data_IF_601821372488
#
_entry.id   IF_601821372488
#
_cell.length_a   1.000
_cell.length_b   1.000
_cell.length_c   1.000
_cell.angle_alpha   90.00
_cell.angle_beta   90.00
_cell.angle_gamma   90.00
#
_symmetry.space_group_name_H-M   'P 1'
#
loop_
_entity.id
_entity.type
_entity.pdbx_description
1 polymer ?
#
# COMPACT_ATOMS: atom_id res chain seq x y z
N UNK A 1 -7.83 16.54 9.75
CA UNK A 1 -7.80 16.75 8.58
C UNK A 1 -7.48 15.62 8.29
N UNK A 2 -8.15 14.67 6.91
CA UNK A 2 -7.99 13.54 6.68
C UNK A 2 -7.53 13.38 5.22
N UNK A 3 -7.30 12.15 4.87
CA UNK A 3 -6.55 11.64 3.76
C UNK A 3 -7.27 10.05 3.69
N UNK A 4 -8.08 9.82 2.30
CA UNK A 4 -8.23 8.43 2.07
C UNK A 4 -7.20 8.12 1.33
N UNK A 5 -6.68 6.55 1.36
CA UNK A 5 -5.88 5.59 0.92
C UNK A 5 -7.13 4.54 0.10
N UNK A 6 -6.60 4.31 -0.73
CA UNK A 6 -7.51 3.43 -1.87
C UNK A 6 -6.72 2.00 -2.19
N UNK A 7 -6.62 1.57 -1.41
CA UNK A 7 -5.94 0.02 -1.76
C UNK A 7 -6.85 -0.64 -3.01
N UNK A 8 -6.41 -1.24 -4.28
CA UNK A 8 -7.46 -1.77 -5.11
C UNK A 8 -5.92 -3.43 -5.19
N UNK A 9 -6.67 -3.97 -4.52
CA UNK A 9 -5.80 -5.40 -5.08
C UNK A 9 -5.68 -6.24 -6.66
N UNK A 10 -7.05 -5.54 -7.38
CA UNK A 10 -7.49 -5.89 -8.51
C UNK A 10 -8.34 -7.50 -9.16
N UNK A 11 -7.43 -8.07 -10.12
CA UNK A 11 -7.76 -9.46 -10.06
C UNK A 11 -7.08 -10.67 -8.69
N UNK A 12 -6.36 -9.53 -8.10
CA UNK A 12 -5.04 -10.18 -6.64
C UNK A 12 -5.93 -10.70 -5.78
N UNK A 13 -7.15 -9.89 -5.94
CA UNK A 13 -8.16 -9.85 -4.34
C UNK A 13 -8.12 -10.99 -3.31
N UNK A 14 -7.84 -12.40 -4.19
CA UNK A 14 -8.44 -13.51 -3.85
C UNK A 14 -7.67 -14.45 -2.97
N UNK A 15 -6.49 -13.74 -3.27
CA UNK A 15 -4.79 -14.04 -2.94
C UNK A 15 -4.07 -13.45 -1.74
N UNK A 16 -4.93 -12.07 -1.89
CA UNK A 16 -4.23 -11.40 -1.14
C UNK A 16 -5.44 -10.78 -0.24
N UNK A 17 -6.49 -11.22 -0.03
CA UNK A 17 -7.49 -11.12 0.91
C UNK A 17 -6.81 -10.91 2.28
N UNK A 18 -7.50 -10.19 3.28
CA UNK A 18 -7.11 -11.16 4.63
C UNK A 18 -6.05 -9.73 4.90
N UNK A 19 -4.96 -9.02 4.93
CA UNK A 19 -3.67 -8.54 4.86
C UNK A 19 -4.23 -7.83 5.47
N UNK A 20 -3.30 -7.10 6.35
CA UNK A 20 -3.78 -5.64 7.33
C UNK A 20 -2.84 -4.81 6.68
N UNK A 21 -3.32 -3.54 6.64
CA UNK A 21 -3.17 -1.96 5.62
C UNK A 21 -2.54 -1.50 6.74
N UNK A 22 -1.10 -1.19 6.89
CA UNK A 22 -0.68 -0.61 8.28
C UNK A 22 0.12 0.51 7.72
N UNK A 23 -0.51 1.69 8.27
CA UNK A 23 0.14 2.96 7.88
C UNK A 23 0.71 3.53 8.84
N UNK A 24 1.62 4.30 8.60
CA UNK A 24 2.49 4.79 9.43
C UNK A 24 2.86 4.07 10.86
N UNK A 25 2.99 2.24 10.54
CA UNK A 25 2.98 2.09 12.06
C UNK A 25 1.80 1.17 12.87
N UNK A 26 0.70 2.40 12.01
CA UNK A 26 -0.73 1.62 12.78
C UNK A 26 -1.69 1.04 11.67
N UNK A 27 -1.90 0.29 12.37
CA UNK A 27 -3.00 -0.56 11.39
C UNK A 27 -4.50 0.06 11.36
N UNK A 28 -4.64 0.49 9.90
CA UNK A 28 -6.45 1.11 10.33
C UNK A 28 -7.33 0.22 9.19
N UNK A 29 -6.83 -1.22 8.74
CA UNK A 29 -7.87 -1.61 8.14
C UNK A 29 -7.16 -3.26 7.89
N UNK A 30 -8.16 -3.76 7.08
CA UNK A 30 -7.44 -5.11 6.33
C UNK A 30 -8.43 -5.22 4.95
N UNK A 31 -7.72 -6.09 4.16
CA UNK A 31 -7.40 -6.16 3.20
C UNK A 31 -9.20 -6.98 2.58
N UNK A 32 -10.38 -6.78 2.24
CA UNK A 32 -11.37 -7.63 2.20
C UNK A 32 -11.97 -7.42 1.00
N UNK A 33 -11.62 -7.20 0.03
CA UNK A 33 -11.72 -7.37 -1.32
C UNK A 33 -11.15 -6.54 -2.24
N UNK A 34 -11.81 -6.26 -3.68
CA UNK A 34 -10.85 -5.89 -4.64
C UNK A 34 -9.99 -4.65 -4.45
N UNK A 35 -11.34 -3.76 -3.34
CA UNK A 35 -11.17 -2.51 -3.68
C UNK A 35 -11.14 -2.35 -1.71
N UNK A 36 -10.23 -1.69 -1.22
CA UNK A 36 -10.63 -1.55 0.45
C UNK A 36 -9.36 0.07 0.69
N UNK A 37 -10.59 0.69 1.04
CA UNK A 37 -10.75 1.96 1.69
C UNK A 37 -9.96 2.36 2.85
N UNK A 38 -9.14 3.17 3.39
CA UNK A 38 -8.58 3.18 5.20
C UNK A 38 -8.88 5.10 4.89
N UNK A 39 -8.76 5.34 5.97
CA UNK A 39 -8.41 6.83 6.37
C UNK A 39 -7.57 7.31 7.30
N UNK A 40 -6.61 8.01 7.30
CA UNK A 40 -5.24 8.21 7.62
C UNK A 40 -5.53 9.61 7.86
N UNK A 41 -4.53 10.63 8.86
CA UNK A 41 -4.09 11.89 9.22
C UNK A 41 -2.91 12.74 7.81
N UNK A 42 -3.08 13.57 7.92
CA UNK A 42 -2.18 13.96 6.70
C UNK A 42 -0.40 14.20 7.03
N UNK A 43 0.07 13.96 6.17
CA UNK A 43 1.82 13.84 6.59
C UNK A 43 2.26 12.74 5.78
N UNK A 44 3.58 12.92 5.67
CA UNK A 44 3.85 11.27 5.26
C UNK A 44 3.80 10.18 5.52
N UNK A 45 3.18 9.39 4.35
CA UNK A 45 2.87 8.08 4.85
C UNK A 45 3.57 7.21 3.86
N UNK A 46 3.87 6.03 5.36
CA UNK A 46 4.20 4.93 4.69
C UNK A 46 2.94 3.47 4.65
N UNK A 47 2.29 3.05 3.10
CA UNK A 47 1.68 1.61 3.75
C UNK A 47 2.69 0.44 3.56
N UNK A 48 2.25 -0.35 4.28
CA UNK A 48 2.56 -1.77 4.12
C UNK A 48 1.41 -2.56 4.50
N UNK A 49 1.19 -3.82 3.33
CA UNK A 49 0.30 -4.94 3.36
C UNK A 49 1.11 -6.07 3.86
N UNK A 50 0.33 -6.67 4.72
CA UNK A 50 0.91 -8.35 4.86
C UNK A 50 1.11 -8.65 6.54
N UNK A 51 1.34 -9.58 6.87
CA UNK A 51 1.71 -9.76 8.07
C UNK A 51 3.04 -10.77 8.40
N UNK A 52 4.10 -10.54 8.91
CA UNK A 52 5.47 -11.04 9.28
C UNK A 52 6.40 -10.82 8.09
N UNK A 53 7.02 -11.79 7.91
CA UNK A 53 7.69 -11.85 6.46
C UNK A 53 7.15 -11.84 5.06
N UNK A 54 5.79 -11.82 5.18
CA UNK A 54 4.95 -12.04 3.93
C UNK A 54 4.35 -10.22 3.64
N UNK A 55 5.47 -9.54 4.04
CA UNK A 55 5.13 -7.91 3.86
C UNK A 55 5.67 -7.43 2.38
N UNK A 56 4.88 -6.53 1.62
CA UNK A 56 4.98 -6.01 0.49
C UNK A 56 5.97 -5.32 1.04
N UNK A 57 7.17 -5.04 0.70
CA UNK A 57 7.91 -3.50 0.41
C UNK A 57 6.84 -2.00 1.01
N UNK A 58 7.58 -1.53 1.87
CA UNK A 58 6.74 -0.05 2.28
C UNK A 58 6.69 0.49 1.00
N UNK A 59 5.79 1.05 0.97
CA UNK A 59 5.41 1.91 -0.21
C UNK A 59 5.07 3.38 0.59
N UNK A 60 6.08 4.14 -0.35
CA UNK A 60 5.44 5.85 0.38
C UNK A 60 5.31 7.00 -0.32
N UNK A 61 4.25 7.66 0.55
CA UNK A 61 3.66 8.54 -0.37
C UNK A 61 3.21 9.98 0.80
N UNK A 62 3.08 11.19 -0.15
CA UNK A 62 2.56 11.84 1.18
C UNK A 62 0.63 12.36 0.80
N UNK A 63 0.03 12.18 2.02
CA UNK A 63 -1.13 12.77 2.09
C UNK A 63 -1.37 14.61 2.75
N UNK A 64 -1.90 14.70 1.71
CA UNK A 64 -2.22 16.33 1.89
C UNK A 64 -4.06 16.32 1.94
N UNK A 65 -4.49 17.27 2.98
CA UNK A 65 -5.93 17.05 2.76
C UNK A 65 -6.56 16.81 1.79
N UNK A 66 -7.87 16.10 2.33
CA UNK A 66 -8.89 15.86 1.20
C UNK A 66 -8.28 15.16 -0.41
N UNK A 67 -7.12 14.49 -0.19
CA UNK A 67 -6.68 13.30 -0.78
C UNK A 67 -6.99 12.22 -1.56
N UNK A 68 -7.10 11.87 -2.31
CA UNK A 68 -7.46 9.98 -2.69
C UNK A 68 -6.12 9.23 -3.23
N UNK A 69 -5.16 8.63 -2.33
CA UNK A 69 -4.02 8.34 -2.95
C UNK A 69 -4.64 6.53 -2.97
N UNK A 70 -3.94 6.29 -4.61
CA UNK A 70 -4.19 5.07 -4.89
C UNK A 70 -3.10 4.07 -5.14
N UNK A 71 -3.08 3.08 -4.77
CA UNK A 71 -2.69 1.47 -3.86
C UNK A 71 -2.65 0.23 -5.06
N UNK A 72 -1.70 0.05 -5.80
CA UNK A 72 -2.07 -1.41 -6.75
C UNK A 72 -1.37 -2.51 -6.55
N UNK A 73 -1.82 -3.48 -5.92
CA UNK A 73 -1.10 -4.81 -5.86
C UNK A 73 -0.55 -5.24 -7.27
N UNK A 74 0.48 -5.45 -7.71
CA UNK A 74 1.01 -5.95 -9.13
C UNK A 74 2.11 -7.29 -8.66
N UNK A 75 2.15 -7.77 -9.79
CA UNK A 75 2.42 -9.53 -9.82
C UNK A 75 4.00 -8.80 -10.38
N UNK A 76 5.56 -9.36 -9.60
CA UNK A 76 6.40 -9.50 -10.55
C UNK A 76 6.18 -10.45 -11.60
N UNK A 77 6.59 -9.51 -12.60
CA UNK A 77 5.85 -10.34 -14.22
C UNK A 77 7.65 -11.20 -14.93
N UNK A 78 8.50 -10.66 -13.93
CA UNK A 78 10.12 -11.13 -14.92
C UNK A 78 10.83 -12.70 -14.14
N UNK A 79 9.90 -13.20 -13.26
CA UNK A 79 9.96 -14.28 -12.86
C UNK A 79 11.38 -14.13 -11.72
N UNK A 80 11.33 -13.51 -11.24
CA UNK A 80 12.83 -12.80 -9.68
C UNK A 80 11.34 -12.56 -8.81
N UNK A 81 11.58 -13.40 -8.07
CA UNK A 81 10.73 -13.00 -7.04
C UNK A 81 12.19 -12.61 -5.39
N UNK A 82 11.98 -11.03 -5.10
CA UNK A 82 12.83 -10.60 -4.57
C UNK A 82 12.24 -11.43 -3.24
N UNK A 83 13.61 -11.52 -2.22
CA UNK A 83 12.48 -11.38 -0.51
C UNK A 83 12.49 -10.46 -0.20
N UNK A 84 11.21 -10.46 0.45
CA UNK A 84 10.30 -9.19 0.85
C UNK A 84 9.11 -8.75 -0.09
N UNK A 85 8.24 -9.72 -0.03
CA UNK A 85 7.19 -9.20 -0.74
C UNK A 85 6.30 -9.85 -0.50
N UNK A 86 4.88 -9.50 -0.86
CA UNK A 86 3.29 -10.52 -0.72
C UNK A 86 3.79 -11.45 -0.47
N UNK A 87 2.69 -12.95 -0.23
CA UNK A 87 3.29 -13.84 -0.75
C UNK A 87 4.42 -14.88 -0.88
N UNK A 88 5.52 -14.36 -0.44
CA UNK A 88 7.18 -14.48 -0.35
C UNK A 88 7.65 -13.90 -2.17
N UNK A 89 7.26 -13.03 -2.10
CA UNK A 89 7.53 -12.07 -3.15
C UNK A 89 7.39 -11.81 -4.46
N UNK A 90 5.72 -12.42 -4.38
CA UNK A 90 5.09 -12.67 -5.79
C UNK A 90 4.67 -11.01 -6.11
N UNK A 91 4.38 -10.41 -5.28
CA UNK A 91 3.67 -8.99 -5.51
C UNK A 91 3.98 -7.94 -4.86
N UNK A 92 4.61 -6.51 -5.56
CA UNK A 92 4.69 -5.71 -5.53
C UNK A 92 3.62 -4.42 -5.47
N UNK A 93 3.75 -3.51 -4.33
CA UNK A 93 3.18 -2.08 -4.26
C UNK A 93 3.34 -1.22 -5.20
N UNK A 94 2.41 -0.45 -5.99
CA UNK A 94 2.51 0.60 -7.11
C UNK A 94 1.26 1.64 -6.60
N UNK A 95 2.57 2.92 -6.18
CA UNK A 95 1.49 4.03 -5.89
C UNK A 95 0.99 5.49 -7.14
N UNK A 96 -0.10 5.26 -7.03
CA UNK A 96 -0.20 6.85 -7.78
C UNK A 96 -0.70 7.54 -6.96
N UNK A 97 -0.08 9.15 -7.33
CA UNK A 97 -0.20 10.61 -6.07
C UNK A 97 -0.85 11.25 -6.90
N UNK A 98 -2.00 12.27 -6.81
CA UNK A 98 -2.70 13.09 -7.70
C UNK A 98 -1.92 14.33 -7.67
N UNK A 99 -0.93 14.83 -7.07
CA UNK A 99 -0.04 15.85 -6.69
C UNK A 99 1.21 15.15 -7.13
N UNK A 100 2.03 15.95 -7.29
CA UNK A 100 3.72 15.43 -7.41
C UNK A 100 4.09 15.21 -6.12
N UNK A 101 4.92 13.69 -5.72
CA UNK A 101 5.57 13.30 -4.89
C UNK A 101 6.68 14.58 -4.22
N UNK A 102 6.19 15.18 -3.05
CA UNK A 102 7.37 16.02 -2.27
C UNK A 102 8.17 15.37 -2.22
N UNK A 103 9.38 16.48 -2.37
CA UNK A 103 10.41 15.92 -2.33
C UNK A 103 11.40 15.23 -1.16
N UNK A 104 11.11 13.98 -0.93
CA UNK A 104 11.50 12.88 0.06
C UNK A 104 12.28 13.67 1.09
N UNK A 105 11.66 13.68 2.40
CA UNK A 105 12.18 14.42 3.43
C UNK A 105 13.45 14.40 4.04
N UNK A 106 14.28 14.65 3.19
CA UNK A 106 15.85 13.93 2.95
C UNK A 106 16.03 13.11 3.71
N UNK A 107 17.33 12.22 2.90
CA UNK A 107 18.26 11.51 3.28
C UNK A 107 19.26 11.77 4.79
#
# INVERSE_FOLDING_TARGET
MTATIRVDLGDHAAELKGQPIIVNGVELGVTDGQVTDVVTERGWSIIVIGHGWDQTGPARFHAYKDDLIQVYAERFSDGRVPGGGLLGGRYYLRVEHPRPLPPDPAG
#
